data_IF_935376465507
#
_entry.id   IF_935376465507
#
_cell.length_a   1.000
_cell.length_b   1.000
_cell.length_c   1.000
_cell.angle_alpha   90.00
_cell.angle_beta   90.00
_cell.angle_gamma   90.00
#
_symmetry.space_group_name_H-M   'P 1'
#
loop_
_entity.id
_entity.type
_entity.pdbx_description
1 polymer ?
#
# COMPACT_ATOMS: atom_id res chain seq x y z
N UNK A 1 -2.41 -9.22 -23.94
CA UNK A 1 -2.86 -8.94 -22.56
C UNK A 1 -0.82 -8.51 -21.37
N UNK A 2 -1.21 -8.04 -20.19
CA UNK A 2 -0.17 -7.86 -19.15
C UNK A 2 -0.94 -9.35 -18.23
N UNK A 3 0.27 -10.39 -17.57
CA UNK A 3 0.09 -10.84 -17.16
C UNK A 3 0.34 -10.79 -15.67
N UNK A 4 -0.29 -10.69 -14.58
CA UNK A 4 0.01 -10.10 -13.54
C UNK A 4 -0.40 -10.86 -11.91
N UNK A 5 1.18 -11.66 -11.02
CA UNK A 5 0.78 -12.31 -10.56
C UNK A 5 -0.88 -12.14 -9.33
N UNK A 6 -0.88 -11.00 -8.84
CA UNK A 6 -1.55 -10.09 -8.08
C UNK A 6 -2.69 -9.22 -8.50
N UNK A 7 -3.83 -8.97 -8.22
CA UNK A 7 -4.31 -7.84 -8.46
C UNK A 7 -5.37 -7.15 -7.32
N UNK A 8 -4.89 -6.18 -6.94
CA UNK A 8 -5.29 -5.85 -5.74
C UNK A 8 -6.22 -4.56 -6.39
N UNK A 9 -8.02 -4.56 -5.24
CA UNK A 9 -8.64 -3.23 -5.59
C UNK A 9 -8.13 -2.31 -4.44
N UNK A 10 -8.57 -1.12 -4.04
CA UNK A 10 -8.77 0.03 -3.47
C UNK A 10 -7.11 0.32 -3.21
N UNK A 11 -6.70 1.21 -3.18
CA UNK A 11 -5.04 1.60 -3.07
C UNK A 11 -5.39 2.87 -1.31
N UNK A 12 -6.13 2.11 -0.82
CA UNK A 12 -5.66 2.74 0.75
C UNK A 12 -4.86 2.04 1.74
N UNK A 13 -4.51 2.45 3.14
CA UNK A 13 -3.17 2.32 3.31
C UNK A 13 -2.68 0.66 3.60
N UNK A 14 -3.84 -0.37 3.76
CA UNK A 14 -3.58 -1.47 3.88
C UNK A 14 -3.30 -1.85 2.64
N UNK A 15 -4.00 -1.79 1.27
CA UNK A 15 -3.54 -2.37 0.22
C UNK A 15 -2.12 -1.86 -0.41
N UNK A 16 -2.09 -0.79 -0.08
CA UNK A 16 -0.37 -0.13 -0.14
C UNK A 16 0.41 -0.68 0.12
N UNK A 17 0.47 -0.77 1.38
CA UNK A 17 1.19 -2.00 2.00
C UNK A 17 1.71 -3.26 1.25
N UNK A 18 0.19 -3.93 1.33
CA UNK A 18 0.28 -5.44 0.22
C UNK A 18 1.06 -5.12 -0.84
N UNK A 19 0.53 -3.93 -1.52
CA UNK A 19 1.24 -4.38 -2.96
C UNK A 19 2.51 -3.94 -3.21
N UNK A 20 3.21 -3.38 -1.84
CA UNK A 20 4.91 -2.75 -1.87
C UNK A 20 5.27 -3.96 -1.10
N UNK A 21 4.61 -4.79 -0.32
CA UNK A 21 5.14 -6.11 0.32
C UNK A 21 5.51 -7.12 -0.50
N UNK A 22 4.41 -7.07 -1.77
CA UNK A 22 4.66 -8.42 -2.33
C UNK A 22 5.59 -7.93 -3.96
N UNK A 23 5.39 -6.58 -4.30
CA UNK A 23 6.05 -6.18 -5.67
C UNK A 23 7.63 -5.91 -4.72
N UNK A 24 8.09 -6.33 -3.69
CA UNK A 24 9.71 -6.73 -3.00
C UNK A 24 9.77 -8.22 -2.68
N UNK A 25 9.19 -8.85 -2.92
CA UNK A 25 9.31 -9.95 -3.13
C UNK A 25 8.85 -10.73 -4.88
N UNK A 26 9.22 -9.77 -5.59
CA UNK A 26 9.61 -9.95 -7.08
C UNK A 26 8.07 -9.99 -8.08
N UNK A 27 7.00 -9.92 -7.20
CA UNK A 27 5.06 -10.48 -8.08
C UNK A 27 5.33 -9.29 -8.78
N UNK A 28 4.42 -9.07 -9.74
CA UNK A 28 4.23 -8.50 -10.51
C UNK A 28 2.51 -8.30 -10.07
N UNK A 29 2.60 -7.19 -9.35
CA UNK A 29 1.23 -6.97 -9.15
C UNK A 29 0.50 -5.33 -9.30
N UNK A 30 -0.85 -5.57 -9.56
CA UNK A 30 -1.18 -4.42 -10.05
C UNK A 30 -2.40 -3.95 -9.17
N UNK A 31 -1.72 -2.62 -8.58
CA UNK A 31 -2.83 -1.95 -7.78
C UNK A 31 -4.15 -0.73 -8.23
N UNK A 32 -5.36 -0.89 -8.56
CA UNK A 32 -6.50 0.13 -8.98
C UNK A 32 -7.10 0.67 -7.88
N UNK A 33 -7.54 1.85 -8.18
CA UNK A 33 -8.22 2.53 -7.51
C UNK A 33 -9.28 3.44 -8.41
N UNK A 34 -10.65 3.90 -7.80
CA UNK A 34 -11.47 4.34 -8.70
C UNK A 34 -11.86 5.79 -8.69
N UNK A 35 -10.60 5.96 -7.41
CA UNK A 35 -10.89 7.61 -6.95
C UNK A 35 -9.15 8.50 -7.78
N UNK A 36 -9.73 9.53 -8.06
CA UNK A 36 -8.39 10.33 -8.45
C UNK A 36 -7.48 10.72 -7.06
N UNK A 37 -6.29 10.87 -7.56
CA UNK A 37 -5.15 11.18 -6.08
C UNK A 37 -4.93 12.48 -6.48
N UNK A 38 -4.47 13.39 -5.32
CA UNK A 38 -4.70 12.87 -4.14
C UNK A 38 -6.13 12.75 -3.39
N UNK A 39 -6.36 11.90 -2.78
CA UNK A 39 -8.08 11.91 -2.05
C UNK A 39 -7.53 12.07 -0.24
N UNK A 40 -8.46 12.80 -0.15
CA UNK A 40 -8.57 12.32 1.46
C UNK A 40 -9.24 10.39 2.21
N UNK A 41 -8.13 10.45 3.19
CA UNK A 41 -8.59 8.91 3.33
C UNK A 41 -8.28 8.97 4.99
N UNK A 42 -9.74 9.02 5.35
CA UNK A 42 -10.10 9.24 6.81
C UNK A 42 -10.18 8.30 7.95
N UNK A 43 -9.47 6.90 7.17
CA UNK A 43 -9.06 6.20 8.26
C UNK A 43 -7.63 6.29 8.23
N UNK A 44 -6.71 7.34 8.08
CA UNK A 44 -5.29 7.38 8.27
C UNK A 44 -4.54 7.92 9.32
N UNK A 45 -5.66 8.68 9.70
CA UNK A 45 -4.92 9.57 11.23
C UNK A 45 -4.77 9.33 11.89
N UNK A 46 -5.02 7.77 12.38
CA UNK A 46 -3.96 7.33 13.60
C UNK A 46 -3.00 6.12 13.47
N UNK A 47 -1.70 6.38 13.29
CA UNK A 47 -0.78 5.37 13.40
C UNK A 47 -0.54 4.61 15.32
N UNK A 48 -1.50 3.24 14.71
CA UNK A 48 -0.44 2.30 16.46
C UNK A 48 0.74 2.23 16.29
N UNK A 49 1.43 1.52 17.41
CA UNK A 49 2.46 1.28 17.57
C UNK A 49 3.19 0.17 16.48
N UNK A 50 2.04 -0.66 16.29
CA UNK A 50 2.49 -1.87 15.00
C UNK A 50 2.29 -1.15 14.24
N UNK A 51 1.64 -0.42 13.78
CA UNK A 51 1.36 0.23 12.02
C UNK A 51 3.11 1.13 12.30
N UNK A 52 3.49 1.57 13.20
CA UNK A 52 4.86 2.39 13.08
C UNK A 52 5.91 1.21 12.46
N UNK A 53 6.31 0.08 13.16
CA UNK A 53 6.93 -0.89 13.09
C UNK A 53 6.77 -1.58 11.58
N UNK A 54 5.28 -1.69 11.00
CA UNK A 54 5.19 -1.99 10.15
C UNK A 54 6.17 -1.03 8.89
N UNK A 55 5.66 0.35 9.08
CA UNK A 55 6.50 1.64 8.32
C UNK A 55 7.92 1.16 8.15
N UNK A 56 8.61 1.13 8.82
CA UNK A 56 9.99 0.75 9.53
C UNK A 56 10.45 -0.43 8.89
N UNK A 57 9.45 -1.34 8.88
CA UNK A 57 9.67 -2.63 8.03
C UNK A 57 9.83 -2.58 6.36
N UNK A 58 8.85 -2.02 6.03
CA UNK A 58 8.56 -1.09 4.70
C UNK A 58 9.83 -0.48 4.40
N UNK A 59 10.72 0.34 5.38
CA UNK A 59 11.22 1.39 4.83
C UNK A 59 10.34 2.55 4.72
N UNK A 60 9.08 3.34 4.76
CA UNK A 60 8.67 4.49 4.63
C UNK A 60 8.24 5.14 5.24
N UNK A 61 9.26 4.61 6.91
CA UNK A 61 8.37 6.03 8.16
C UNK A 61 9.34 7.10 8.24
N UNK A 62 10.20 7.75 7.50
CA UNK A 62 10.61 8.46 7.34
C UNK A 62 10.02 9.78 5.71
N UNK A 63 8.73 8.77 5.30
CA UNK A 63 7.90 9.95 4.36
C UNK A 63 6.87 9.88 4.61
N UNK A 64 6.30 10.53 5.60
CA UNK A 64 5.26 10.15 6.55
C UNK A 64 5.28 11.69 6.82
#
# INVERSE_FOLDING_TARGET
MKDYDTIISGAGSASCSAALSLARKGYRVLLLDQERFPRDNICGDGLSPASVLLLEDLGIIDSI
#
